data_IF_003167975913
#
_entry.id   IF_003167975913
#
_cell.length_a   1.000
_cell.length_b   1.000
_cell.length_c   1.000
_cell.angle_alpha   90.00
_cell.angle_beta   90.00
_cell.angle_gamma   90.00
#
_symmetry.space_group_name_H-M   'P 1'
#
loop_
_entity.id
_entity.type
_entity.pdbx_description
1 polymer ?
#
# COMPACT_ATOMS: atom_id res chain seq x y z
N UNK A 1 -74.66 73.52 5.01
CA UNK A 1 -73.18 73.49 3.66
C UNK A 1 -71.91 73.52 4.66
N UNK A 2 -71.96 74.33 5.61
CA UNK A 2 -70.55 73.89 6.12
C UNK A 2 -70.21 72.24 7.14
N UNK A 3 -71.51 71.75 7.37
CA UNK A 3 -71.43 69.87 7.89
C UNK A 3 -71.07 69.28 6.69
N UNK A 4 -71.70 69.22 5.37
CA UNK A 4 -71.20 68.34 4.43
C UNK A 4 -69.78 68.82 3.99
N UNK A 5 -69.61 70.45 4.05
CA UNK A 5 -67.63 69.90 3.62
C UNK A 5 -66.82 69.42 4.93
N UNK A 6 -67.17 69.36 6.06
CA UNK A 6 -66.64 68.49 7.30
C UNK A 6 -66.40 67.03 7.26
N UNK A 7 -67.81 66.86 6.40
CA UNK A 7 -67.81 65.64 6.23
C UNK A 7 -66.82 64.85 4.96
N UNK A 8 -67.01 65.66 4.19
CA UNK A 8 -66.07 65.56 2.62
C UNK A 8 -65.25 65.20 3.32
N UNK A 9 -64.29 66.44 4.06
CA UNK A 9 -63.21 66.46 4.80
C UNK A 9 -62.40 65.21 5.22
N UNK A 10 -63.35 64.93 6.01
CA UNK A 10 -63.00 63.77 7.18
C UNK A 10 -63.11 62.63 6.07
N UNK A 11 -63.66 62.43 5.00
CA UNK A 11 -63.54 61.27 4.15
C UNK A 11 -62.72 61.19 3.30
N UNK A 12 -62.19 62.55 2.91
CA UNK A 12 -60.95 62.51 2.27
C UNK A 12 -59.60 62.09 3.36
N UNK A 13 -59.64 62.52 4.81
CA UNK A 13 -58.45 62.16 5.78
C UNK A 13 -59.10 60.60 6.24
N UNK A 14 -59.90 59.60 6.02
CA UNK A 14 -60.32 58.17 6.11
C UNK A 14 -59.79 57.64 4.85
N UNK A 15 -59.93 57.70 3.47
CA UNK A 15 -59.40 57.80 2.51
C UNK A 15 -57.75 57.55 2.05
N UNK A 16 -57.19 58.70 2.87
CA UNK A 16 -55.91 58.86 2.81
C UNK A 16 -55.52 57.96 3.77
N UNK A 17 -55.78 57.75 5.42
CA UNK A 17 -55.43 56.75 6.10
C UNK A 17 -55.27 54.56 5.53
N UNK A 18 -56.60 54.91 4.46
CA UNK A 18 -56.99 53.86 4.09
C UNK A 18 -55.97 53.46 3.02
N UNK A 19 -55.56 54.31 2.13
CA UNK A 19 -54.45 54.34 1.13
C UNK A 19 -52.48 54.01 1.98
N UNK A 20 -52.47 54.66 3.48
CA UNK A 20 -51.03 54.52 4.08
C UNK A 20 -51.15 53.45 4.82
N UNK A 21 -52.50 52.43 5.36
CA UNK A 21 -53.04 51.11 5.72
C UNK A 21 -52.62 50.10 4.42
N UNK A 22 -53.22 50.03 3.28
CA UNK A 22 -52.91 49.62 1.82
C UNK A 22 -51.29 49.44 1.63
N UNK A 23 -50.74 50.60 1.70
CA UNK A 23 -49.53 50.82 1.53
C UNK A 23 -48.56 50.10 2.00
N UNK A 24 -48.71 49.91 3.93
CA UNK A 24 -48.40 49.55 4.79
C UNK A 24 -48.62 47.60 5.29
N UNK A 25 -49.67 47.39 4.23
CA UNK A 25 -50.19 46.34 4.12
C UNK A 25 -49.49 45.49 3.32
N UNK A 26 -48.88 46.32 1.76
CA UNK A 26 -47.90 45.83 0.93
C UNK A 26 -47.38 45.44 0.94
N UNK A 27 -46.27 46.20 2.05
CA UNK A 27 -44.67 46.17 2.45
C UNK A 27 -44.98 44.75 3.28
N UNK A 28 -45.75 44.81 4.03
CA UNK A 28 -45.36 43.76 5.12
C UNK A 28 -45.81 42.83 4.19
N UNK A 29 -46.38 42.23 3.47
CA UNK A 29 -46.58 41.29 2.73
C UNK A 29 -45.59 41.17 1.79
N UNK A 30 -45.12 42.05 1.28
CA UNK A 30 -43.49 41.78 0.57
C UNK A 30 -42.47 41.64 1.42
N UNK A 31 -42.08 41.84 2.56
CA UNK A 31 -41.58 41.49 3.49
C UNK A 31 -41.85 40.18 4.11
N UNK A 32 -42.45 39.86 4.20
CA UNK A 32 -43.35 38.08 4.57
C UNK A 32 -42.90 37.17 3.26
N UNK A 33 -43.18 37.68 1.97
CA UNK A 33 -42.67 36.64 0.54
C UNK A 33 -41.22 37.06 0.58
N UNK A 34 -40.69 38.26 0.84
CA UNK A 34 -39.32 37.92 0.66
C UNK A 34 -38.65 37.30 1.94
N UNK A 35 -39.06 37.15 3.05
CA UNK A 35 -38.73 36.29 4.36
C UNK A 35 -38.93 34.60 3.64
N UNK A 36 -39.70 34.52 3.50
CA UNK A 36 -40.08 33.44 2.76
C UNK A 36 -39.29 32.48 1.72
N UNK A 37 -39.06 33.32 0.81
CA UNK A 37 -37.99 32.89 -0.32
C UNK A 37 -36.81 32.77 0.41
N UNK A 38 -36.01 33.88 0.98
CA UNK A 38 -34.75 33.82 1.85
C UNK A 38 -34.31 31.98 2.58
N UNK A 39 -35.68 31.92 3.39
CA UNK A 39 -35.80 31.12 4.75
C UNK A 39 -35.73 29.53 3.20
N UNK A 40 -36.02 29.69 2.13
CA UNK A 40 -36.20 27.95 1.15
C UNK A 40 -35.24 28.07 0.75
N UNK A 41 -34.27 29.23 0.64
CA UNK A 41 -33.16 29.60 -0.33
C UNK A 41 -32.17 28.74 0.72
N UNK A 42 -32.43 28.93 1.90
CA UNK A 42 -31.49 28.94 3.12
C UNK A 42 -31.49 27.32 3.24
N UNK A 43 -32.52 26.87 3.29
CA UNK A 43 -32.72 25.36 3.46
C UNK A 43 -32.43 24.42 2.29
N UNK A 44 -32.53 25.18 1.22
CA UNK A 44 -32.24 24.24 -0.04
C UNK A 44 -30.54 24.25 -0.16
N UNK A 45 -29.80 25.46 0.37
CA UNK A 45 -28.26 25.30 0.75
C UNK A 45 -28.02 24.59 1.58
N UNK A 46 -28.75 24.05 3.13
CA UNK A 46 -29.03 23.22 3.88
C UNK A 46 -28.61 21.96 3.31
N UNK A 47 -29.89 21.66 2.54
CA UNK A 47 -30.09 20.30 2.07
C UNK A 47 -29.03 20.16 1.02
N UNK A 48 -28.29 20.91 0.34
CA UNK A 48 -27.23 20.72 -0.57
C UNK A 48 -25.92 20.60 0.19
N UNK A 49 -25.63 21.39 0.99
CA UNK A 49 -24.50 21.15 1.84
C UNK A 49 -24.59 19.60 2.34
N UNK A 50 -25.52 19.09 3.24
CA UNK A 50 -25.92 17.99 3.44
C UNK A 50 -25.06 16.70 2.26
N UNK A 51 -25.97 16.88 1.13
CA UNK A 51 -25.17 15.99 0.06
C UNK A 51 -24.18 16.07 -0.28
N UNK A 52 -23.62 17.44 -0.02
CA UNK A 52 -21.74 16.86 -0.70
C UNK A 52 -21.23 16.83 0.31
N UNK A 53 -21.58 16.90 1.49
CA UNK A 53 -20.46 16.39 2.43
C UNK A 53 -20.58 15.18 2.55
N UNK A 54 -21.92 13.92 2.25
CA UNK A 54 -21.86 12.89 1.78
C UNK A 54 -21.03 11.87 0.80
N UNK A 55 -21.21 13.35 -0.30
CA UNK A 55 -20.34 12.84 -1.47
C UNK A 55 -18.24 12.58 -1.24
N UNK A 56 -18.43 13.69 -0.49
CA UNK A 56 -16.84 14.24 -0.11
C UNK A 56 -16.32 13.03 0.71
N UNK A 57 -17.32 12.71 2.06
CA UNK A 57 -17.13 11.10 2.92
C UNK A 57 -16.70 9.85 1.80
N UNK A 58 -17.89 9.72 1.04
CA UNK A 58 -17.48 8.50 0.07
C UNK A 58 -16.43 8.83 -0.77
N UNK A 59 -16.06 9.88 -1.49
CA UNK A 59 -14.80 10.33 -1.95
C UNK A 59 -13.41 9.56 -0.95
N UNK A 60 -13.56 10.51 0.28
CA UNK A 60 -12.37 9.83 1.05
C UNK A 60 -12.18 8.33 1.42
N UNK A 61 -13.05 7.94 1.78
CA UNK A 61 -13.35 6.24 1.87
C UNK A 61 -12.64 5.79 1.07
N UNK A 62 -12.80 5.76 -0.66
CA UNK A 62 -12.76 5.78 -1.41
C UNK A 62 -11.02 5.82 -2.16
N UNK A 63 -10.61 7.19 -1.67
CA UNK A 63 -8.90 7.70 -2.18
C UNK A 63 -8.60 6.38 -0.85
N UNK A 64 -8.94 6.69 0.72
CA UNK A 64 -7.84 5.40 1.64
C UNK A 64 -7.91 4.38 0.68
N UNK A 65 -9.20 3.55 0.30
CA UNK A 65 -8.89 2.19 -0.04
C UNK A 65 -7.25 2.42 -1.55
N UNK A 66 -8.31 3.33 -1.93
CA UNK A 66 -7.18 3.71 -3.59
C UNK A 66 -5.85 3.57 -3.03
N UNK A 67 -5.38 4.60 -2.40
CA UNK A 67 -3.91 4.86 -2.02
C UNK A 67 -3.47 3.37 -1.23
N UNK A 68 -3.93 2.72 -0.70
CA UNK A 68 -3.31 1.31 -0.02
C UNK A 68 -2.90 0.74 -1.46
N UNK A 69 -4.12 0.32 -2.22
CA UNK A 69 -3.27 -0.61 -3.44
C UNK A 69 -2.21 0.03 -4.20
N UNK A 70 -2.47 1.38 -4.07
CA UNK A 70 -1.28 1.96 -4.69
C UNK A 70 -0.21 1.86 -3.74
N UNK A 71 0.04 2.25 -2.77
CA UNK A 71 1.50 2.08 -2.00
C UNK A 71 2.32 0.95 -1.95
N UNK A 72 0.96 -0.50 -1.54
CA UNK A 72 1.66 -1.75 -1.90
C UNK A 72 2.07 -2.00 -3.88
N UNK A 73 1.55 -1.42 -4.51
CA UNK A 73 2.09 -1.47 -5.81
C UNK A 73 2.99 -0.81 -6.14
N UNK A 74 3.41 0.08 -5.74
CA UNK A 74 4.86 0.73 -6.26
C UNK A 74 6.20 0.89 -5.73
N UNK A 75 7.07 0.39 -6.57
CA UNK A 75 7.65 -0.57 -6.36
C UNK A 75 9.10 0.86 -6.16
N UNK A 76 9.42 1.94 -5.20
CA UNK A 76 10.16 2.22 -4.97
C UNK A 76 11.63 2.37 -5.95
N UNK A 77 12.76 3.60 -6.21
CA UNK A 77 13.72 3.46 -6.40
C UNK A 77 14.40 3.32 -5.88
N UNK A 78 14.24 3.56 -4.45
CA UNK A 78 15.68 2.71 -3.39
C UNK A 78 15.54 1.35 -2.96
N UNK A 79 14.39 0.94 -3.57
CA UNK A 79 14.38 -0.63 -3.58
C UNK A 79 15.04 -1.32 -4.81
N UNK A 80 15.22 -0.79 -5.76
CA UNK A 80 15.60 -1.45 -7.01
C UNK A 80 16.90 -1.12 -6.51
N UNK A 81 17.97 0.35 -6.31
CA UNK A 81 19.12 0.34 -6.13
C UNK A 81 19.56 -0.53 -5.08
N UNK A 82 18.82 -0.85 -3.62
CA UNK A 82 19.53 -1.47 -2.60
C UNK A 82 19.33 -3.24 -2.97
N UNK A 83 18.16 -3.50 -3.49
CA UNK A 83 18.58 -4.71 -4.48
C UNK A 83 19.72 -4.98 -5.76
N UNK A 84 19.96 -3.89 -6.00
CA UNK A 84 20.78 -4.31 -7.19
C UNK A 84 22.38 -4.30 -6.49
N UNK A 85 22.61 -3.10 -5.47
CA UNK A 85 23.97 -2.81 -5.50
C UNK A 85 24.55 -3.24 -4.00
N UNK A 86 23.43 -3.18 -2.88
CA UNK A 86 23.85 -3.67 -1.12
C UNK A 86 24.00 -5.35 -1.54
N UNK A 87 25.64 -5.54 -0.66
CA UNK A 87 25.74 -6.90 -0.26
C UNK A 87 24.47 -7.77 0.25
N UNK A 88 24.02 -9.20 0.15
CA UNK A 88 22.94 -9.57 0.80
C UNK A 88 23.43 -10.15 2.02
N UNK A 89 24.93 -9.65 2.24
CA UNK A 89 24.68 -9.98 4.24
C UNK A 89 24.31 -8.56 5.00
N UNK A 90 23.89 -7.47 4.02
CA UNK A 90 23.31 -6.59 4.78
C UNK A 90 22.42 -6.30 5.17
N UNK A 91 21.40 -5.84 6.17
CA UNK A 91 20.51 -6.17 7.04
C UNK A 91 19.07 -4.81 6.05
N UNK A 92 19.49 -4.00 5.08
CA UNK A 92 18.97 -3.42 4.42
C UNK A 92 18.21 -4.18 3.36
N UNK A 93 19.89 -4.89 2.41
CA UNK A 93 18.82 -5.96 1.80
C UNK A 93 18.15 -7.16 1.94
N UNK A 94 18.13 -7.24 3.46
CA UNK A 94 16.78 -8.37 4.10
C UNK A 94 15.60 -7.88 4.37
N UNK A 95 15.46 -6.81 4.71
CA UNK A 95 14.42 -5.88 4.79
C UNK A 95 13.72 -5.86 3.75
N UNK A 96 14.40 -5.64 2.16
CA UNK A 96 13.79 -5.25 0.96
C UNK A 96 13.70 -6.24 0.21
N UNK A 97 14.05 -7.75 0.88
CA UNK A 97 13.75 -9.06 0.46
C UNK A 97 12.26 -9.27 1.11
N UNK A 98 11.84 -8.61 2.34
CA UNK A 98 10.86 -9.17 2.56
C UNK A 98 9.63 -8.40 1.95
N UNK A 99 10.07 -7.01 1.44
CA UNK A 99 9.33 -6.09 1.09
C UNK A 99 9.04 -6.39 -0.27
N UNK A 100 10.28 -7.12 -1.27
CA UNK A 100 10.08 -7.70 -2.48
C UNK A 100 8.61 -8.87 -2.56
N UNK A 101 9.05 -9.90 -1.45
CA UNK A 101 8.41 -11.07 -1.34
C UNK A 101 6.77 -10.34 -0.94
N UNK A 102 6.50 -9.72 -0.18
CA UNK A 102 5.18 -8.91 0.09
C UNK A 102 4.43 -8.45 -1.20
N UNK A 103 5.24 -7.41 -2.27
CA UNK A 103 4.60 -6.74 -3.18
C UNK A 103 4.34 -7.88 -4.49
N UNK A 104 5.56 -8.17 -4.37
CA UNK A 104 5.13 -9.98 -5.50
C UNK A 104 3.61 -10.66 -5.18
N UNK A 105 3.50 -10.94 -4.17
CA UNK A 105 2.79 -11.78 -3.50
C UNK A 105 1.09 -11.15 -3.79
N UNK A 106 1.30 -9.89 -3.57
CA UNK A 106 0.12 -8.93 -3.42
C UNK A 106 -0.28 -8.86 -4.86
N UNK A 107 0.79 -8.24 -5.95
CA UNK A 107 0.31 -8.11 -7.30
C UNK A 107 -0.21 -9.44 -7.85
N UNK A 108 0.67 -10.90 -6.95
CA UNK A 108 -0.15 -11.62 -8.18
C UNK A 108 -1.49 -12.15 -7.50
N UNK A 109 -2.01 -11.58 -6.71
CA UNK A 109 -3.41 -11.78 -5.47
C UNK A 109 -4.24 -10.69 -6.43
N UNK A 110 -3.70 -9.12 -6.78
CA UNK A 110 -4.61 -8.75 -7.61
C UNK A 110 -4.52 -8.98 -9.22
N UNK A 111 -3.45 -9.77 -9.56
CA UNK A 111 -3.72 -10.15 -11.37
C UNK A 111 -4.83 -10.85 -11.46
N UNK A 112 -5.53 -11.39 -10.75
CA UNK A 112 -7.20 -11.89 -10.96
C UNK A 112 -8.07 -10.53 -11.34
N UNK A 113 -7.57 -10.15 -11.18
CA UNK A 113 -8.95 -7.90 -11.46
C UNK A 113 -8.18 -7.71 -12.58
N UNK A 114 -7.57 -8.52 -13.56
CA UNK A 114 -7.03 -7.77 -14.93
C UNK A 114 -6.94 -6.29 -14.97
N UNK A 115 -6.67 -5.62 -13.76
CA UNK A 115 -6.01 -4.25 -13.80
C UNK A 115 -4.90 -4.37 -14.31
N UNK A 116 -4.82 -2.85 -15.75
CA UNK A 116 -3.47 -3.33 -16.39
C UNK A 116 -2.18 -2.35 -15.45
N UNK A 117 -2.43 -1.69 -14.52
CA UNK A 117 -1.24 -1.21 -13.28
C UNK A 117 -0.22 -2.60 -13.14
N UNK A 118 -1.18 -3.44 -12.53
CA UNK A 118 -0.62 -4.97 -12.63
C UNK A 118 0.31 -5.74 -13.44
N UNK A 119 0.04 -5.48 -14.65
CA UNK A 119 1.06 -5.83 -15.66
C UNK A 119 2.02 -4.71 -15.77
N UNK A 120 2.35 -3.47 -15.81
CA UNK A 120 3.10 -2.52 -16.04
C UNK A 120 4.16 -2.63 -14.77
N UNK A 121 4.43 -3.29 -13.55
CA UNK A 121 4.73 -3.07 -12.45
C UNK A 121 5.03 -4.59 -12.15
N UNK A 122 4.66 -5.56 -13.05
CA UNK A 122 4.54 -6.90 -12.86
C UNK A 122 6.24 -7.23 -13.68
N UNK A 123 5.97 -6.43 -14.64
CA UNK A 123 7.49 -6.42 -15.39
C UNK A 123 8.55 -6.24 -14.22
N UNK A 124 8.77 -5.15 -13.74
CA UNK A 124 9.90 -4.55 -13.18
C UNK A 124 10.11 -5.51 -11.07
N UNK A 125 8.66 -6.14 -11.38
CA UNK A 125 9.09 -7.11 -9.98
C UNK A 125 9.52 -7.87 -10.57
N UNK A 126 9.24 -8.79 -11.59
CA UNK A 126 10.18 -9.88 -12.61
C UNK A 126 11.75 -9.86 -12.65
N UNK A 127 11.68 -8.43 -12.73
CA UNK A 127 12.96 -8.37 -13.51
C UNK A 127 14.17 -8.41 -11.82
N UNK A 128 13.30 -7.59 -11.05
CA UNK A 128 14.06 -7.76 -9.43
C UNK A 128 13.95 -9.32 -8.69
N UNK A 129 13.10 -10.12 -9.02
CA UNK A 129 13.32 -11.12 -8.66
C UNK A 129 14.39 -12.13 -8.91
N UNK A 130 14.28 -11.98 -10.72
CA UNK A 130 15.47 -12.89 -11.44
C UNK A 130 17.26 -12.15 -10.75
N UNK A 131 16.97 -10.69 -10.25
CA UNK A 131 18.25 -10.42 -9.53
C UNK A 131 18.55 -10.66 -8.38
N UNK A 132 17.39 -11.32 -7.95
CA UNK A 132 17.17 -11.39 -6.10
C UNK A 132 18.07 -12.98 -6.25
N UNK A 133 17.35 -13.41 -6.94
CA UNK A 133 17.71 -15.08 -6.98
C UNK A 133 18.88 -15.16 -7.41
N UNK A 134 19.50 -14.52 -8.10
CA UNK A 134 21.00 -14.61 -8.89
C UNK A 134 21.82 -13.95 -7.65
N UNK A 135 21.85 -13.16 -6.91
CA UNK A 135 22.46 -12.55 -5.74
C UNK A 135 22.38 -13.58 -5.05
N UNK A 136 21.42 -14.45 -4.39
CA UNK A 136 20.68 -15.47 -3.06
C UNK A 136 21.66 -16.66 -3.66
N UNK A 137 21.69 -17.28 -5.04
CA UNK A 137 22.18 -18.30 -5.26
C UNK A 137 23.64 -18.31 -5.35
N UNK A 138 24.01 -17.23 -5.83
CA UNK A 138 25.51 -17.14 -5.51
C UNK A 138 26.56 -16.94 -4.33
N UNK A 139 25.48 -15.99 -3.22
CA UNK A 139 25.91 -15.97 -1.84
C UNK A 139 25.69 -17.40 -1.12
N UNK A 140 24.64 -18.20 -1.03
CA UNK A 140 24.43 -19.61 -0.63
C UNK A 140 25.46 -20.42 -1.12
N UNK A 141 26.34 -20.51 -2.44
CA UNK A 141 27.04 -21.65 -3.03
C UNK A 141 27.86 -21.18 -2.32
N UNK A 142 28.67 -19.74 -2.60
CA UNK A 142 29.42 -19.55 -1.69
C UNK A 142 30.05 -20.22 -0.70
N UNK A 143 28.89 -19.81 -0.02
CA UNK A 143 28.79 -20.62 1.83
C UNK A 143 28.98 -22.68 1.70
N UNK A 144 28.58 -22.84 0.95
CA UNK A 144 28.58 -24.24 0.59
C UNK A 144 30.02 -24.95 -0.07
N UNK A 145 30.54 -24.03 -0.38
CA UNK A 145 32.23 -24.32 -1.07
C UNK A 145 32.93 -23.59 0.25
N UNK A 146 32.46 -23.55 1.06
CA UNK A 146 33.25 -23.08 2.30
C UNK A 146 33.40 -24.62 3.07
N UNK A 147 32.77 -25.31 3.11
CA UNK A 147 32.89 -26.52 3.85
C UNK A 147 33.93 -27.07 3.11
N UNK A 148 34.39 -26.88 1.42
CA UNK A 148 35.48 -28.12 1.05
C UNK A 148 36.73 -27.78 1.35
N UNK A 149 36.66 -27.10 2.34
CA UNK A 149 38.32 -26.40 2.59
C UNK A 149 38.77 -27.34 3.75
N UNK A 150 40.04 -27.38 3.73
CA UNK A 150 40.69 -28.61 4.87
C UNK A 150 40.33 -27.86 6.30
N UNK A 151 40.37 -28.72 7.20
CA UNK A 151 39.85 -28.21 8.70
C UNK A 151 39.19 -27.03 8.77
N UNK A 152 38.10 -26.72 8.04
CA UNK A 152 37.04 -26.14 8.56
C UNK A 152 36.27 -26.32 9.69
N UNK A 153 36.03 -25.51 10.68
CA UNK A 153 35.02 -25.83 11.26
C UNK A 153 33.74 -25.88 10.44
N UNK A 154 33.26 -26.75 10.95
CA UNK A 154 31.81 -26.66 9.71
C UNK A 154 30.55 -26.12 10.85
N UNK A 155 30.57 -25.90 12.14
CA UNK A 155 29.74 -25.31 12.77
C UNK A 155 29.62 -23.80 12.20
N UNK A 156 30.77 -22.64 11.47
CA UNK A 156 30.76 -21.64 11.08
C UNK A 156 29.85 -21.38 10.15
N UNK A 157 30.31 -22.11 8.93
CA UNK A 157 29.44 -22.15 7.52
C UNK A 157 27.81 -22.39 7.71
N UNK A 158 27.69 -23.76 8.51
CA UNK A 158 26.55 -24.02 8.91
C UNK A 158 25.72 -23.14 9.76
N UNK A 159 26.18 -22.36 10.93
CA UNK A 159 25.49 -21.09 11.52
C UNK A 159 25.41 -19.86 10.44
N UNK A 160 26.34 -20.25 9.58
CA UNK A 160 25.91 -18.81 8.54
C UNK A 160 24.63 -19.10 7.34
N UNK A 161 24.39 -20.25 7.33
CA UNK A 161 23.63 -20.09 6.59
C UNK A 161 22.51 -20.26 7.11
N UNK A 162 22.12 -21.03 8.71
CA UNK A 162 21.07 -21.14 9.45
C UNK A 162 20.43 -19.76 9.89
N UNK A 163 21.57 -18.94 10.21
CA UNK A 163 20.91 -17.40 10.03
C UNK A 163 20.20 -16.64 9.00
N UNK A 164 20.92 -17.14 8.01
CA UNK A 164 20.22 -16.63 6.35
C UNK A 164 18.97 -17.89 6.16
N UNK A 165 18.14 -18.27 6.65
CA UNK A 165 17.35 -19.45 6.34
C UNK A 165 16.22 -18.85 5.34
N UNK A 166 15.90 -17.55 5.78
CA UNK A 166 14.63 -16.79 4.41
C UNK A 166 15.52 -16.17 3.30
N UNK A 167 16.90 -16.70 2.87
CA UNK A 167 17.24 -16.77 1.92
C UNK A 167 16.39 -17.79 0.77
N UNK A 168 16.83 -19.08 1.21
CA UNK A 168 16.39 -20.41 1.26
C UNK A 168 14.88 -20.44 0.90
N UNK A 169 13.55 -20.20 2.07
CA UNK A 169 12.78 -19.95 2.04
C UNK A 169 11.91 -18.79 1.10
N UNK A 170 12.69 -18.04 0.77
CA UNK A 170 12.25 -16.67 -0.21
C UNK A 170 12.61 -17.84 -1.57
N UNK A 171 13.63 -17.98 -1.86
CA UNK A 171 13.89 -19.00 -3.42
C UNK A 171 13.26 -20.43 -3.57
N UNK A 172 12.48 -20.86 -1.81
CA UNK A 172 11.19 -22.46 -2.32
C UNK A 172 10.07 -21.18 -2.90
N UNK A 173 9.84 -20.17 -2.50
CA UNK A 173 8.79 -19.64 -2.79
C UNK A 173 8.74 -19.15 -4.27
N UNK A 174 9.66 -18.90 -4.71
CA UNK A 174 10.43 -17.36 -6.05
C UNK A 174 10.50 -18.78 -7.39
N UNK A 175 11.45 -19.47 -6.96
CA UNK A 175 12.13 -20.62 -7.78
C UNK A 175 12.22 -22.04 -7.13
N UNK A 176 11.73 -23.09 -7.29
CA UNK A 176 11.81 -24.16 -6.80
C UNK A 176 12.86 -25.01 -7.44
N UNK A 177 13.20 -24.88 -8.84
CA UNK A 177 14.45 -25.75 -9.44
C UNK A 177 15.79 -25.34 -8.74
N UNK A 178 15.96 -23.66 -8.73
CA UNK A 178 17.22 -23.52 -8.05
C UNK A 178 17.39 -23.59 -6.58
N UNK A 179 16.13 -23.75 -5.68
CA UNK A 179 16.26 -24.30 -4.61
C UNK A 179 16.55 -25.57 -4.60
N UNK A 180 16.11 -26.26 -5.31
CA UNK A 180 16.56 -27.78 -5.45
C UNK A 180 17.78 -28.40 -5.88
N UNK A 181 18.66 -27.31 -6.79
CA UNK A 181 19.87 -27.11 -7.16
C UNK A 181 20.79 -26.60 -5.98
N UNK A 182 20.52 -25.73 -4.79
CA UNK A 182 21.23 -25.47 -4.00
C UNK A 182 21.26 -26.84 -2.87
N UNK A 183 20.27 -27.61 -2.70
CA UNK A 183 19.88 -28.53 -1.72
C UNK A 183 20.76 -29.76 -2.25
N UNK A 184 20.92 -29.93 -3.56
CA UNK A 184 21.57 -31.09 -4.10
C UNK A 184 23.00 -30.72 -4.32
N UNK A 185 23.50 -29.36 -4.37
CA UNK A 185 25.13 -28.98 -3.64
C UNK A 185 25.41 -28.84 -2.54
N UNK A 186 24.43 -28.90 -1.55
CA UNK A 186 25.13 -28.82 -0.17
C UNK A 186 24.90 -30.45 0.05
N UNK A 187 24.15 -31.30 -0.21
CA UNK A 187 24.14 -32.37 0.13
C UNK A 187 25.41 -33.39 -0.56
N UNK A 188 25.39 -33.05 -1.69
CA UNK A 188 26.85 -33.65 -2.29
C UNK A 188 27.86 -33.25 -2.07
N UNK A 189 28.38 -31.93 -1.33
CA UNK A 189 29.44 -31.11 -0.77
C UNK A 189 29.57 -31.70 0.88
N UNK A 190 28.89 -32.04 1.07
CA UNK A 190 28.76 -32.71 2.78
C UNK A 190 28.66 -33.73 2.87
N UNK A 191 28.20 -34.86 1.99
CA UNK A 191 28.80 -35.99 1.92
C UNK A 191 30.30 -36.55 1.78
N UNK A 192 30.44 -35.81 0.45
CA UNK A 192 32.16 -36.18 0.51
C UNK A 192 32.94 -35.56 1.64
N UNK A 193 32.74 -34.40 2.01
CA UNK A 193 33.09 -33.99 3.66
C UNK A 193 33.41 -35.08 4.26
N UNK A 194 31.69 -35.47 4.82
CA UNK A 194 32.12 -36.57 6.04
C UNK A 194 32.76 -37.91 5.71
N UNK A 195 32.36 -38.37 4.11
CA UNK A 195 33.59 -39.36 3.85
C UNK A 195 34.79 -39.29 3.78
N UNK A 196 35.13 -38.25 3.82
CA UNK A 196 36.99 -37.95 4.02
C UNK A 196 37.40 -38.20 5.56
N UNK A 197 36.13 -37.46 6.24
CA UNK A 197 36.88 -37.69 7.49
C UNK A 197 36.66 -38.84 7.95
N UNK A 198 35.77 -39.42 7.75
CA UNK A 198 35.32 -40.70 8.38
C UNK A 198 36.36 -42.05 7.81
N UNK A 199 36.52 -41.85 6.11
CA UNK A 199 38.05 -42.50 6.10
C UNK A 199 39.34 -42.04 6.64
N UNK A 200 39.28 -41.09 6.79
CA UNK A 200 40.30 -40.47 7.47
C UNK A 200 40.41 -41.08 8.93
N UNK A 201 39.40 -40.89 9.74
CA UNK A 201 39.74 -41.64 11.52
C UNK A 201 39.51 -42.71 11.22
N UNK A 202 39.01 -43.50 9.89
CA UNK A 202 39.45 -44.92 10.38
C UNK A 202 40.88 -45.89 10.14
N UNK A 203 41.24 -44.98 8.58
CA UNK A 203 42.47 -45.06 8.76
C UNK A 203 43.59 -44.68 9.80
N UNK A 204 43.29 -43.63 10.66
CA UNK A 204 44.00 -43.22 11.95
C UNK A 204 43.78 -44.60 12.72
N UNK A 205 42.61 -44.81 13.01
CA UNK A 205 42.26 -46.26 14.12
C UNK A 205 42.84 -47.31 13.25
N UNK A 206 43.10 -47.84 12.52
CA UNK A 206 43.68 -49.38 11.81
C UNK A 206 45.16 -48.91 12.12
N UNK A 207 46.10 -47.50 12.22
CA UNK A 207 47.39 -47.59 12.34
C UNK A 207 47.71 -47.15 13.90
N UNK A 208 46.99 -47.27 15.02
CA UNK A 208 46.89 -47.51 16.09
C UNK A 208 46.51 -48.92 17.05
N UNK A 209 46.29 -49.62 15.91
CA UNK A 209 46.39 -51.19 16.45
C UNK A 209 47.18 -51.98 15.96
#
# INVERSE_FOLDING_TARGET
>A
IGEANNIANLHVQISSCDKILESMDHMLKNFQNNLANISNEIRHLQQYSAELNIKKKNRELVRGQLSQVVDEMVVPQSMIQIIMDVPVTERQFLEQLHELSHKMKFVKEQSFHDAIACQDVQEVLEKLRIKTISKLREFILQKIYQFRKPMTNYEVPQNALLRNRFFYEFLLTSDRQIADEIRREYIDTLSKVYFSYFKAYSTKLIKLQ
#
